data_IF_989851494919
#
_entry.id   IF_989851494919
#
_cell.length_a   1.000
_cell.length_b   1.000
_cell.length_c   1.000
_cell.angle_alpha   90.00
_cell.angle_beta   90.00
_cell.angle_gamma   90.00
#
_symmetry.space_group_name_H-M   'P 1'
#
loop_
_entity.id
_entity.type
_entity.pdbx_description
1 polymer ?
#
# COMPACT_ATOMS: atom_id res chain seq x y z
N UNK A 1 2.28 2.92 -12.64
CA UNK A 1 1.89 4.17 -11.76
C UNK A 1 1.56 5.14 -12.07
N UNK A 2 0.64 6.28 -11.51
CA UNK A 2 0.44 7.57 -12.40
C UNK A 2 0.58 8.20 -10.74
N UNK A 3 2.10 9.14 -10.75
CA UNK A 3 1.85 10.41 -9.78
C UNK A 3 0.87 11.28 -10.10
N UNK A 4 0.32 11.27 -8.59
CA UNK A 4 -0.70 12.82 -8.82
C UNK A 4 -0.05 14.03 -7.70
N UNK A 5 1.19 13.92 -7.29
CA UNK A 5 1.72 14.95 -6.32
C UNK A 5 3.15 14.12 -5.96
N UNK A 6 3.89 14.81 -5.54
CA UNK A 6 5.72 14.71 -4.55
C UNK A 6 5.24 16.38 -3.74
N UNK A 7 5.92 15.96 -2.53
CA UNK A 7 6.27 17.75 -2.07
C UNK A 7 7.66 17.02 -0.93
N UNK A 8 8.51 17.79 -1.80
CA UNK A 8 10.01 18.15 -1.65
C UNK A 8 10.26 18.64 -0.26
N UNK A 9 9.88 19.33 0.48
CA UNK A 9 9.58 19.68 1.48
C UNK A 9 9.67 18.96 2.63
N UNK A 10 8.47 17.74 2.28
CA UNK A 10 8.06 16.81 3.34
C UNK A 10 7.95 15.57 3.09
N UNK A 11 8.58 15.35 1.61
CA UNK A 11 8.91 13.82 1.05
C UNK A 11 7.57 12.78 0.96
N UNK A 12 6.32 13.45 1.42
CA UNK A 12 4.97 12.86 0.59
C UNK A 12 4.48 12.91 -0.63
N UNK A 13 3.87 12.03 -1.29
CA UNK A 13 3.67 11.69 -2.52
C UNK A 13 2.09 11.06 -2.20
N UNK A 14 1.39 11.31 -3.68
CA UNK A 14 0.62 10.47 -3.63
C UNK A 14 0.74 9.80 -5.60
N UNK A 15 0.23 8.70 -5.19
CA UNK A 15 -0.14 8.13 -6.48
C UNK A 15 -1.40 7.43 -6.77
N UNK A 16 -1.58 7.25 -8.36
CA UNK A 16 -2.97 5.97 -8.26
C UNK A 16 -1.89 5.07 -9.01
N UNK A 17 -1.95 3.96 -8.17
CA UNK A 17 -0.97 2.52 -8.47
C UNK A 17 -2.10 1.42 -9.03
N UNK A 18 -1.82 0.68 -10.53
CA UNK A 18 -3.00 -0.26 -11.11
C UNK A 18 -1.85 -1.80 -10.67
N UNK A 19 -1.91 -2.58 -10.22
CA UNK A 19 -1.56 -3.41 -9.72
C UNK A 19 -2.33 -4.48 -10.35
N UNK A 20 -1.62 -5.97 -11.20
CA UNK A 20 -1.71 -6.91 -11.64
C UNK A 20 -2.52 -7.80 -11.05
N UNK A 21 -3.07 -8.76 -11.43
CA UNK A 21 -3.61 -9.42 -10.57
C UNK A 21 -2.33 -10.82 -10.34
N UNK A 22 -2.72 -10.86 -8.94
CA UNK A 22 -1.22 -11.52 -8.02
C UNK A 22 0.35 -10.91 -7.97
N UNK A 23 0.04 -9.57 -8.16
CA UNK A 23 1.29 -8.58 -7.37
C UNK A 23 1.32 -8.58 -6.09
N UNK A 24 2.73 -8.27 -5.89
CA UNK A 24 2.74 -8.10 -4.63
C UNK A 24 3.57 -6.93 -4.45
N UNK A 25 3.62 -6.09 -3.28
CA UNK A 25 4.43 -5.50 -2.51
C UNK A 25 5.62 -6.00 -2.29
N UNK A 26 7.17 -5.80 -2.89
CA UNK A 26 8.01 -5.38 -2.34
C UNK A 26 8.42 -5.64 -0.73
N UNK A 27 8.91 -6.39 -0.04
CA UNK A 27 9.76 -5.64 1.33
C UNK A 27 10.42 -3.95 2.03
N UNK A 28 9.49 -3.72 2.40
CA UNK A 28 9.73 -2.33 2.74
C UNK A 28 9.17 -1.58 4.07
N UNK A 29 10.08 -1.27 4.51
CA UNK A 29 9.68 -0.21 5.43
C UNK A 29 9.16 0.86 5.65
N UNK A 30 7.94 1.40 6.22
CA UNK A 30 7.50 2.90 6.06
C UNK A 30 8.38 3.52 6.98
N UNK A 31 8.80 4.57 5.97
CA UNK A 31 9.82 5.73 6.56
C UNK A 31 8.91 6.65 7.42
N UNK A 32 7.44 7.12 7.13
CA UNK A 32 6.49 7.69 7.68
C UNK A 32 5.09 6.90 7.06
N UNK A 33 4.06 7.72 7.62
CA UNK A 33 2.76 6.71 7.82
C UNK A 33 2.01 7.39 6.19
N UNK A 34 1.16 5.95 5.82
CA UNK A 34 0.86 5.79 4.55
C UNK A 34 -0.62 5.33 4.85
N UNK A 35 -1.26 6.37 3.20
CA UNK A 35 -2.70 5.86 3.49
C UNK A 35 -3.57 5.27 1.95
N UNK A 36 -3.91 4.49 1.82
CA UNK A 36 -4.25 4.61 0.21
C UNK A 36 -6.10 4.01 0.37
N UNK A 37 -6.59 4.24 -0.88
CA UNK A 37 -8.08 4.02 -0.86
C UNK A 37 -7.88 2.79 -2.54
N UNK A 38 -8.80 1.46 -2.38
CA UNK A 38 -8.74 0.92 -3.18
C UNK A 38 -9.99 1.02 -4.45
N UNK A 39 -9.45 1.60 -5.34
CA UNK A 39 -10.48 2.45 -6.32
C UNK A 39 -10.98 0.97 -6.93
N UNK A 40 -10.62 -0.17 -6.76
CA UNK A 40 -11.08 -1.20 -7.82
C UNK A 40 -10.25 -2.57 -7.81
N UNK A 41 -11.12 -3.80 -7.42
CA UNK A 41 -10.56 -4.98 -7.04
C UNK A 41 -10.51 -5.27 -5.87
N UNK A 42 -9.26 -6.07 -5.61
CA UNK A 42 -9.67 -6.33 -3.62
C UNK A 42 -7.75 -6.32 -3.40
N UNK A 43 -7.50 -6.03 -1.94
CA UNK A 43 -6.09 -6.05 -1.51
C UNK A 43 -6.31 -6.72 -0.54
N UNK A 44 -5.64 -8.42 -0.49
CA UNK A 44 -5.62 -9.08 0.51
C UNK A 44 -4.08 -9.16 1.37
N UNK A 45 -3.92 -9.37 2.72
CA UNK A 45 -3.65 -9.04 3.55
C UNK A 45 -3.71 -9.78 4.92
N UNK A 46 -2.46 -10.25 5.66
CA UNK A 46 -2.97 -10.69 6.69
C UNK A 46 -3.81 -11.27 7.35
N UNK A 47 -4.60 -10.14 7.90
CA UNK A 47 -6.06 -9.99 8.51
C UNK A 47 -7.07 -10.12 7.84
N UNK A 48 -7.10 -10.54 6.44
CA UNK A 48 -7.94 -10.85 5.45
C UNK A 48 -8.04 -10.12 4.25
N UNK A 49 -9.02 -9.35 3.50
CA UNK A 49 -9.02 -9.17 2.62
C UNK A 49 -9.95 -7.77 2.40
N UNK A 50 -9.79 -6.59 1.66
CA UNK A 50 -10.56 -5.24 1.50
C UNK A 50 -10.57 -5.69 0.13
N UNK A 51 -11.58 -4.56 -0.39
CA UNK A 51 -12.56 -4.69 -1.67
C UNK A 51 -12.44 -2.85 -2.17
N UNK A 52 -13.16 -2.75 -3.06
CA UNK A 52 -13.43 -1.57 -3.53
C UNK A 52 -14.11 0.02 -2.46
N UNK A 53 -13.53 0.72 -2.25
CA UNK A 53 -14.07 1.89 -1.41
C UNK A 53 -13.59 1.39 0.02
N UNK A 54 -12.76 0.32 0.02
CA UNK A 54 -11.93 0.28 1.30
C UNK A 54 -10.85 1.56 1.84
N UNK A 55 -10.44 2.22 2.60
CA UNK A 55 -9.88 2.92 2.86
C UNK A 55 -8.26 1.93 3.97
N UNK A 56 -7.25 2.20 3.93
CA UNK A 56 -6.33 1.48 4.94
C UNK A 56 -5.52 2.62 5.08
N UNK A 57 -4.67 2.44 6.69
CA UNK A 57 -4.27 3.48 6.98
C UNK A 57 -2.53 2.48 7.17
N UNK A 58 -1.50 2.79 7.81
CA UNK A 58 -0.29 2.26 7.85
C UNK A 58 0.47 3.21 8.99
N UNK A 59 0.56 2.68 9.96
CA UNK A 59 1.73 3.69 10.57
C UNK A 59 2.92 3.84 10.51
N UNK A 60 4.00 4.96 10.80
CA UNK A 60 5.42 5.04 10.64
C UNK A 60 5.91 4.13 11.17
N UNK A 61 7.08 3.48 10.68
CA UNK A 61 7.67 2.37 10.89
C UNK A 61 6.84 0.56 10.50
N UNK A 62 5.79 0.97 10.46
CA UNK A 62 5.48 -0.30 9.64
C UNK A 62 6.46 -1.03 9.22
N UNK A 63 6.36 -2.23 8.82
CA UNK A 63 7.26 -3.16 7.91
C UNK A 63 6.60 -4.41 7.49
N UNK A 64 6.92 -4.35 5.86
CA UNK A 64 5.88 -5.35 5.06
C UNK A 64 7.22 -6.71 4.93
N UNK A 65 7.40 -7.50 5.12
CA UNK A 65 8.16 -8.60 4.64
C UNK A 65 7.65 -9.59 3.86
N UNK A 66 8.48 -9.96 2.95
CA UNK A 66 8.44 -11.41 1.80
C UNK A 66 7.87 -12.98 2.74
N UNK A 67 8.89 -12.99 3.74
CA UNK A 67 8.20 -13.61 4.59
C UNK A 67 6.73 -14.21 5.13
N UNK A 68 6.38 -13.40 4.87
CA UNK A 68 4.62 -13.69 4.91
C UNK A 68 4.29 -13.11 6.75
N UNK A 69 5.38 -12.40 7.24
CA UNK A 69 4.87 -11.80 8.48
C UNK A 69 3.90 -10.96 8.28
N UNK A 70 4.25 -9.63 7.00
CA UNK A 70 3.66 -8.58 6.62
C UNK A 70 2.98 -8.60 5.11
N UNK A 71 2.79 -9.67 4.41
CA UNK A 71 2.60 -9.23 3.08
C UNK A 71 1.08 -8.91 3.01
N UNK A 72 1.05 -7.63 1.95
CA UNK A 72 -0.62 -7.36 0.98
C UNK A 72 -0.31 -7.86 0.03
N UNK A 73 -1.07 -8.90 -0.92
CA UNK A 73 -1.00 -9.69 -1.60
C UNK A 73 -2.16 -9.45 -2.15
N UNK A 74 -2.49 -8.78 -3.77
CA UNK A 74 -3.64 -8.78 -4.00
C UNK A 74 -4.43 -9.90 -5.12
#
# INVERSE_FOLDING_TARGET
MKVLRVSEETGFWSAIIRMQPGAIFAAHKHLAAADFLILKGKLKYRMGEAGEGAYGYEPTGAVHDLRGRNNINL
#
